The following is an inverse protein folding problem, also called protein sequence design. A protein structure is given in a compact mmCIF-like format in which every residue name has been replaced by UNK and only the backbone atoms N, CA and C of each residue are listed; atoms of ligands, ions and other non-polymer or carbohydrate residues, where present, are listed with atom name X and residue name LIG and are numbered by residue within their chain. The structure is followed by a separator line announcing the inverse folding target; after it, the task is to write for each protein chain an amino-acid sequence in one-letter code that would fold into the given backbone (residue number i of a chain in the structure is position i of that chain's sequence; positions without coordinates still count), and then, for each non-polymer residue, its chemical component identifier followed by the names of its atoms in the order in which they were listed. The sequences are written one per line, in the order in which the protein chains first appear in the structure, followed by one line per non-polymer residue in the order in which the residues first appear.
data_IF_603798545606
#
_entry.id   IF_603798545606
#
_cell.length_a   1.000
_cell.length_b   1.000
_cell.length_c   1.000
_cell.angle_alpha   90.00
_cell.angle_beta   90.00
_cell.angle_gamma   90.00
#
_symmetry.space_group_name_H-M   'P 1'
#
loop_
_entity.id
_entity.type
_entity.pdbx_description
1 polymer ?
#
# COMPACT_ATOMS: atom_id res chain seq x y z
N UNK A 1 20.08 0.69 40.97
CA UNK A 1 20.44 0.97 39.92
C UNK A 1 18.87 1.01 38.84
N UNK A 2 18.70 2.15 39.00
CA UNK A 2 17.35 2.50 37.97
C UNK A 2 17.42 1.95 36.69
N UNK A 3 16.74 0.48 36.59
CA UNK A 3 16.95 0.12 35.04
C UNK A 3 15.95 1.43 34.14
N UNK A 4 16.45 2.23 33.59
CA UNK A 4 15.72 3.35 32.84
C UNK A 4 15.29 2.25 31.56
N UNK A 5 14.08 1.85 31.79
CA UNK A 5 13.43 0.98 30.70
C UNK A 5 13.33 2.45 29.28
N UNK A 6 13.68 1.73 28.47
CA UNK A 6 12.99 2.65 27.19
C UNK A 6 11.76 1.72 26.62
N UNK A 7 10.97 1.91 27.49
CA UNK A 7 9.36 1.86 27.14
C UNK A 7 8.92 1.61 25.90
N UNK A 8 8.84 0.84 24.73
CA UNK A 8 8.23 1.30 24.13
C UNK A 8 6.71 0.69 24.58
N UNK A 9 5.61 2.02 24.02
CA UNK A 9 4.53 1.76 24.92
C UNK A 9 3.48 2.69 23.38
N UNK A 10 2.01 2.49 24.07
CA UNK A 10 1.02 3.53 23.41
C UNK A 10 1.15 4.51 24.69
N UNK A 11 1.07 6.17 24.36
CA UNK A 11 1.02 6.76 25.35
C UNK A 11 -0.20 8.11 24.69
N UNK A 12 -1.52 8.58 25.41
CA UNK A 12 -1.93 9.25 24.84
C UNK A 12 -1.38 10.64 25.83
N UNK A 13 -1.69 11.85 24.77
CA UNK A 13 -0.61 12.91 25.52
C UNK A 13 -1.84 13.55 25.88
N UNK A 14 -1.75 14.60 26.24
CA UNK A 14 -2.89 15.85 27.03
C UNK A 14 -3.68 16.33 25.77
N UNK A 15 -3.22 16.43 24.78
CA UNK A 15 -3.90 17.29 23.25
C UNK A 15 -4.80 15.97 22.84
N UNK A 16 -4.82 14.49 23.56
CA UNK A 16 -5.66 13.68 23.23
C UNK A 16 -5.04 12.95 21.81
N UNK A 17 -4.04 13.58 21.35
CA UNK A 17 -3.34 12.78 20.62
C UNK A 17 -2.34 11.77 21.01
N UNK A 18 -2.10 10.02 20.24
CA UNK A 18 -1.69 8.63 20.66
C UNK A 18 -0.34 8.69 19.75
N UNK A 19 0.95 9.01 21.10
CA UNK A 19 2.16 8.69 20.81
C UNK A 19 2.58 6.88 20.70
N UNK A 20 3.24 6.62 19.64
CA UNK A 20 3.46 5.41 19.73
C UNK A 20 4.90 5.17 19.25
N UNK A 21 5.61 4.91 20.24
CA UNK A 21 7.08 5.12 20.07
C UNK A 21 7.77 4.63 21.32
N UNK A 22 9.13 4.53 21.60
CA UNK A 22 10.22 4.46 22.70
C UNK A 22 10.07 5.59 23.31
N UNK A 23 10.13 5.61 25.00
CA UNK A 23 10.03 6.59 25.83
C UNK A 23 11.18 6.28 26.28
N UNK A 24 11.80 7.29 26.74
CA UNK A 24 13.03 7.45 27.87
C UNK A 24 12.59 8.40 29.20
N UNK A 25 12.89 7.60 30.40
CA UNK A 25 12.11 8.89 31.69
C UNK A 25 10.86 9.38 31.19
N UNK A 26 10.04 8.63 30.74
CA UNK A 26 8.40 9.01 30.67
C UNK A 26 8.57 9.98 29.26
N UNK A 27 9.79 10.33 28.34
CA UNK A 27 9.68 11.16 27.22
C UNK A 27 9.72 10.65 26.47
N UNK A 28 8.82 11.09 25.43
CA UNK A 28 9.38 10.53 23.89
C UNK A 28 10.46 10.71 23.24
N UNK A 29 11.89 9.52 23.04
CA UNK A 29 12.90 9.93 22.86
C UNK A 29 12.99 8.40 21.96
N UNK A 30 13.85 8.46 20.56
CA UNK A 30 13.92 8.01 19.79
C UNK A 30 13.16 7.37 18.21
N UNK A 31 12.71 6.37 18.24
CA UNK A 31 11.54 6.09 16.84
C UNK A 31 10.27 6.15 17.39
N UNK A 32 9.41 7.32 17.03
CA UNK A 32 8.08 7.45 17.49
C UNK A 32 7.48 7.86 16.47
N UNK A 33 5.86 7.51 16.44
CA UNK A 33 4.83 7.68 15.54
C UNK A 33 4.10 8.76 16.35
N UNK A 34 3.50 9.73 16.15
CA UNK A 34 2.65 10.81 16.81
C UNK A 34 1.31 10.42 15.97
N UNK A 35 0.11 10.60 16.20
CA UNK A 35 -1.01 10.65 15.89
C UNK A 35 -2.13 11.77 16.24
N UNK A 36 -2.38 13.27 15.59
CA UNK A 36 -3.09 13.91 15.81
C UNK A 36 -4.43 13.37 15.96
N UNK A 37 -5.27 14.17 17.08
CA UNK A 37 -7.14 13.89 17.02
C UNK A 37 -7.69 14.27 15.50
N UNK A 38 -6.79 15.83 15.25
CA UNK A 38 -7.03 15.91 13.59
C UNK A 38 -6.97 15.10 12.36
N UNK A 39 -6.30 13.72 12.54
CA UNK A 39 -6.16 12.91 11.76
C UNK A 39 -4.57 12.82 11.02
N UNK A 40 -3.66 14.09 11.43
CA UNK A 40 -2.68 13.76 11.02
C UNK A 40 -1.60 12.57 11.62
N UNK A 41 -0.35 12.83 10.86
CA UNK A 41 0.36 11.53 11.60
C UNK A 41 2.03 11.97 11.06
N UNK A 42 3.09 11.80 12.27
CA UNK A 42 4.21 12.52 12.46
C UNK A 42 5.04 11.09 12.67
N UNK A 43 5.36 10.44 11.61
CA UNK A 43 6.49 9.10 11.63
C UNK A 43 8.21 9.68 11.87
N UNK A 44 8.79 9.88 12.58
CA UNK A 44 10.08 10.01 12.48
C UNK A 44 10.90 9.96 13.83
N UNK A 45 11.74 9.96 14.28
CA UNK A 45 12.87 10.37 15.11
C UNK A 45 12.55 11.26 16.37
N UNK A 46 12.26 11.41 17.70
CA UNK A 46 11.99 12.61 18.54
C UNK A 46 13.23 12.03 19.63
N UNK A 47 13.32 13.26 20.31
CA UNK A 47 14.44 13.58 21.38
C UNK A 47 13.49 14.87 22.05
N UNK A 48 13.66 14.68 23.69
CA UNK A 48 13.47 15.46 24.64
C UNK A 48 12.31 15.78 24.35
N UNK A 49 11.16 15.06 23.96
CA UNK A 49 9.95 15.31 23.62
C UNK A 49 9.68 15.70 22.33
N UNK A 50 10.54 16.26 21.51
CA UNK A 50 10.05 16.99 20.31
C UNK A 50 10.72 16.53 19.12
N UNK A 51 10.28 16.74 17.86
CA UNK A 51 10.72 15.91 16.80
C UNK A 51 12.09 16.40 16.36
N UNK A 52 12.74 15.25 16.00
CA UNK A 52 13.93 15.40 15.60
C UNK A 52 14.34 14.39 14.22
N UNK A 53 15.70 14.66 13.92
CA UNK A 53 16.31 13.94 13.11
C UNK A 53 15.10 13.96 12.31
N UNK A 54 15.15 12.97 11.24
CA UNK A 54 14.60 12.32 10.39
C UNK A 54 13.14 11.89 10.20
N UNK A 55 12.20 12.80 9.72
CA UNK A 55 10.40 12.16 10.08
C UNK A 55 9.70 12.59 8.76
N UNK A 56 8.61 12.25 8.94
CA UNK A 56 7.38 12.13 7.77
C UNK A 56 6.46 12.56 8.54
N UNK A 57 5.58 13.85 8.22
CA UNK A 57 4.32 14.03 9.18
C UNK A 57 3.54 13.99 7.54
N UNK A 58 2.37 12.73 8.04
CA UNK A 58 1.17 13.01 7.00
C UNK A 58 0.01 13.90 7.29
N UNK A 59 -0.40 14.99 6.34
CA UNK A 59 -1.42 15.70 6.79
C UNK A 59 -2.89 14.43 6.64
N UNK A 60 -3.83 15.43 7.69
CA UNK A 60 -5.60 14.54 6.93
C UNK A 60 -5.80 14.70 5.24
N UNK A 61 -4.89 15.69 4.58
CA UNK A 61 -5.35 15.28 2.98
C UNK A 61 -4.35 14.75 2.34
N UNK A 62 -3.90 13.36 3.34
CA UNK A 62 -2.65 12.54 2.43
C UNK A 62 -1.30 13.25 2.01
N UNK A 63 -1.14 14.37 1.97
CA UNK A 63 -0.37 14.69 1.48
C UNK A 63 0.69 14.60 2.80
N UNK A 64 2.18 13.50 2.19
CA UNK A 64 3.08 13.59 2.99
C UNK A 64 4.56 14.69 2.90
N UNK A 65 4.68 14.81 4.13
CA UNK A 65 6.26 16.06 4.27
C UNK A 65 7.30 15.05 4.80
N UNK A 66 8.40 14.77 4.07
CA UNK A 66 9.17 14.22 4.44
C UNK A 66 10.19 15.02 4.34
N UNK A 67 10.92 15.23 5.65
CA UNK A 67 12.02 16.17 6.09
C UNK A 67 13.04 15.74 7.29
N UNK A 68 13.75 16.56 6.94
CA UNK A 68 15.00 17.09 8.77
C UNK A 68 13.55 17.86 9.39
N UNK A 69 13.58 17.48 10.63
CA UNK A 69 12.87 17.57 12.17
C UNK A 69 14.09 18.28 13.16
N UNK A 70 13.98 19.15 13.57
CA UNK A 70 15.14 19.99 14.78
C UNK A 70 14.28 20.81 15.66
N UNK A 71 13.93 20.01 16.77
CA UNK A 71 13.18 20.76 18.01
C UNK A 71 12.03 20.98 17.84
N UNK A 72 11.19 20.02 16.99
CA UNK A 72 9.83 20.09 16.62
C UNK A 72 9.40 21.59 15.26
N UNK A 73 10.60 21.98 14.58
CA UNK A 73 10.22 22.75 13.60
C UNK A 73 11.02 21.95 12.27
N UNK A 74 10.79 21.65 10.76
CA UNK A 74 11.21 20.82 9.68
C UNK A 74 12.06 21.89 9.30
N UNK A 75 13.78 21.71 10.15
CA UNK A 75 14.95 22.29 9.79
C UNK A 75 15.91 20.67 8.68
N UNK A 76 15.30 22.34 7.68
CA UNK A 76 16.31 22.39 6.22
C UNK A 76 15.41 21.87 4.67
N UNK A 77 15.99 21.51 3.77
CA UNK A 77 15.34 21.39 2.62
C UNK A 77 14.30 20.45 2.51
N UNK A 78 13.47 20.31 3.11
CA UNK A 78 12.30 19.17 3.23
C UNK A 78 12.02 18.97 1.98
N UNK A 79 12.37 17.82 1.22
CA UNK A 79 12.34 17.37 0.06
C UNK A 79 10.68 17.49 -0.01
N UNK A 80 9.79 18.31 -0.46
CA UNK A 80 7.94 18.64 -0.89
C UNK A 80 8.30 17.17 -2.06
N UNK A 81 8.34 15.71 -1.48
CA UNK A 81 8.03 14.54 -2.33
C UNK A 81 6.28 14.99 -1.89
N UNK A 82 6.00 15.90 -2.46
CA UNK A 82 4.38 15.88 -3.15
C UNK A 82 4.33 14.43 -3.58
N UNK A 83 3.85 13.74 -3.04
CA UNK A 83 3.41 12.14 -3.37
C UNK A 83 2.16 12.28 -3.84
N UNK A 84 1.89 13.03 -4.93
CA UNK A 84 0.91 12.82 -5.74
C UNK A 84 1.23 10.87 -5.82
N UNK A 85 0.07 10.58 -4.93
CA UNK A 85 -0.20 9.08 -4.78
C UNK A 85 -0.82 8.99 -6.62
N UNK A 86 -0.02 9.01 -7.63
CA UNK A 86 -0.05 8.58 -8.58
C UNK A 86 -0.72 6.98 -8.77
N UNK A 87 -1.85 7.07 -9.41
CA UNK A 87 -2.51 6.02 -8.59
C UNK A 87 -1.54 4.31 -9.09
N UNK A 88 -0.76 4.96 -9.76
CA UNK A 88 0.61 3.24 -10.08
C UNK A 88 1.09 3.35 -8.68
N UNK A 89 1.71 3.35 -7.79
CA UNK A 89 2.39 2.84 -6.80
C UNK A 89 1.83 2.28 -6.04
N UNK A 90 0.79 1.76 -6.24
CA UNK A 90 -0.68 0.61 -5.91
C UNK A 90 0.17 -0.40 -6.53
N UNK A 91 0.67 -0.06 -8.42
CA UNK A 91 1.06 -1.00 -9.21
C UNK A 91 2.60 -1.44 -9.57
N UNK A 92 3.37 -1.29 -8.89
CA UNK A 92 4.76 -1.68 -8.49
C UNK A 92 4.93 -3.11 -7.89
N UNK A 93 3.70 -3.34 -6.71
CA UNK A 93 3.82 -5.34 -6.48
C UNK A 93 2.95 -5.81 -7.62
N UNK A 94 1.68 -4.92 -8.42
CA UNK A 94 1.07 -6.09 -9.69
C UNK A 94 2.11 -5.97 -10.45
N UNK A 95 3.43 -5.06 -11.13
CA UNK A 95 3.46 -4.93 -12.48
C UNK A 95 4.71 -6.01 -12.36
N UNK A 96 5.29 -6.39 -11.18
CA UNK A 96 6.46 -7.63 -10.90
C UNK A 96 5.15 -9.38 -11.26
N UNK A 97 4.39 -9.20 -10.86
CA UNK A 97 3.76 -9.95 -10.97
C UNK A 97 2.92 -10.71 -11.85
N UNK A 98 2.29 -8.94 -12.83
CA UNK A 98 2.14 -9.47 -14.22
C UNK A 98 2.91 -10.20 -15.09
N UNK A 99 4.31 -9.73 -15.00
CA UNK A 99 5.53 -10.14 -16.26
C UNK A 99 5.48 -11.82 -15.83
N UNK A 100 5.25 -11.80 -14.11
CA UNK A 100 5.47 -13.56 -14.09
C UNK A 100 4.27 -14.33 -14.16
N UNK A 101 3.13 -13.76 -14.09
CA UNK A 101 2.14 -14.61 -14.78
C UNK A 101 1.65 -14.54 -16.18
N UNK A 102 2.06 -13.56 -16.98
CA UNK A 102 2.33 -13.64 -18.32
C UNK A 102 3.43 -14.94 -19.04
N UNK A 103 4.30 -14.90 -18.38
CA UNK A 103 5.62 -16.06 -18.63
C UNK A 103 4.50 -17.19 -18.52
N UNK A 104 4.16 -17.52 -17.07
CA UNK A 104 3.14 -18.54 -16.76
C UNK A 104 2.21 -19.26 -17.76
N UNK A 105 1.49 -18.30 -18.09
CA UNK A 105 0.28 -18.33 -19.46
C UNK A 105 0.89 -18.52 -20.78
N UNK A 106 1.83 -17.51 -20.76
CA UNK A 106 2.45 -18.49 -22.53
C UNK A 106 2.91 -19.64 -22.90
N UNK A 107 3.99 -20.06 -21.53
CA UNK A 107 4.42 -21.80 -21.48
C UNK A 107 2.80 -22.38 -21.66
N UNK A 108 1.93 -22.35 -21.40
CA UNK A 108 0.84 -23.30 -21.33
C UNK A 108 0.29 -23.67 -22.07
N UNK A 109 -0.10 -22.11 -22.91
CA UNK A 109 -1.59 -21.80 -24.06
C UNK A 109 -0.38 -21.88 -25.19
N UNK A 110 0.91 -21.50 -25.51
CA UNK A 110 1.57 -22.37 -26.84
C UNK A 110 0.97 -20.76 -27.84
N UNK A 111 0.14 -20.09 -28.00
CA UNK A 111 -0.04 -18.64 -28.52
C UNK A 111 0.48 -17.58 -28.02
N UNK A 112 1.53 -17.13 -29.05
CA UNK A 112 2.23 -15.65 -28.80
C UNK A 112 0.80 -14.75 -29.13
N UNK A 113 0.85 -13.67 -28.60
CA UNK A 113 -0.26 -12.52 -28.34
C UNK A 113 -0.26 -11.91 -30.04
N UNK A 114 0.34 -11.94 -31.05
CA UNK A 114 0.54 -10.85 -32.07
C UNK A 114 -0.12 -11.76 -32.97
N UNK A 115 -0.83 -12.30 -33.25
CA UNK A 115 -1.46 -13.17 -34.58
C UNK A 115 -3.32 -12.52 -34.48
N UNK A 116 -3.97 -11.38 -33.85
CA UNK A 116 -5.06 -11.02 -34.55
C UNK A 116 -5.55 -9.85 -35.37
N UNK A 117 -4.34 -9.66 -35.86
CA UNK A 117 -4.62 -8.71 -36.83
C UNK A 117 -4.39 -8.75 -38.38
N UNK A 118 -5.02 -9.98 -38.98
CA UNK A 118 -4.92 -10.30 -40.12
C UNK A 118 -6.20 -11.36 -40.60
N UNK A 119 -7.01 -10.86 -41.34
CA UNK A 119 -8.39 -11.85 -41.60
C UNK A 119 -9.30 -11.49 -42.34
N UNK A 120 -9.33 -10.50 -42.78
CA UNK A 120 -10.54 -10.29 -43.59
C UNK A 120 -11.32 -11.18 -44.19
N UNK A 121 -12.43 -11.79 -43.55
CA UNK A 121 -13.17 -12.67 -44.51
C UNK A 121 -14.96 -12.68 -44.01
N UNK A 122 -15.87 -12.02 -44.00
CA UNK A 122 -17.07 -11.57 -43.84
C UNK A 122 -17.87 -12.72 -43.08
N UNK A 123 -18.26 -12.58 -42.04
CA UNK A 123 -18.91 -13.34 -40.85
C UNK A 123 -19.82 -11.94 -40.33
N UNK A 124 -21.24 -12.35 -40.51
CA UNK A 124 -22.19 -11.27 -39.96
C UNK A 124 -21.47 -10.84 -38.61
N UNK A 125 -21.38 -10.04 -38.03
CA UNK A 125 -21.30 -9.13 -36.48
C UNK A 125 -21.49 -9.74 -35.44
N UNK A 126 -23.24 -10.12 -35.89
CA UNK A 126 -23.77 -11.14 -35.08
C UNK A 126 -22.67 -12.29 -34.27
N UNK A 127 -21.69 -12.86 -35.34
CA UNK A 127 -21.21 -14.40 -34.75
C UNK A 127 -20.18 -14.11 -34.21
N UNK A 128 -19.54 -13.13 -34.59
CA UNK A 128 -18.09 -12.28 -33.18
C UNK A 128 -18.55 -11.82 -32.34
N UNK A 129 -19.70 -11.46 -31.52
CA UNK A 129 -20.49 -10.57 -30.69
C UNK A 129 -20.52 -12.39 -29.97
N UNK A 130 -21.23 -13.15 -30.65
CA UNK A 130 -21.13 -14.13 -30.04
C UNK A 130 -20.33 -15.11 -29.15
N UNK A 131 -19.15 -15.16 -30.08
CA UNK A 131 -17.95 -15.51 -29.61
C UNK A 131 -17.30 -14.95 -28.10
N UNK A 132 -17.29 -13.27 -28.64
CA UNK A 132 -16.75 -12.70 -27.54
C UNK A 132 -17.39 -12.55 -25.95
N UNK A 133 -19.28 -12.54 -26.42
CA UNK A 133 -20.02 -12.85 -24.72
C UNK A 133 -19.11 -14.07 -24.41
N UNK A 134 -19.91 -15.32 -25.12
CA UNK A 134 -18.79 -16.36 -24.80
C UNK A 134 -17.50 -16.70 -23.97
N UNK A 135 -16.88 -16.14 -24.70
CA UNK A 135 -15.58 -15.72 -23.86
C UNK A 135 -15.52 -15.21 -22.55
N UNK A 136 -16.30 -13.79 -22.57
CA UNK A 136 -16.93 -13.23 -21.10
C UNK A 136 -17.31 -14.20 -19.68
N UNK A 137 -18.10 -14.86 -20.60
CA UNK A 137 -18.69 -15.74 -20.09
C UNK A 137 -17.88 -17.15 -19.50
N UNK A 138 -16.95 -17.64 -20.06
CA UNK A 138 -16.09 -18.68 -19.59
C UNK A 138 -15.35 -18.14 -18.83
N UNK A 139 -14.83 -16.60 -19.08
CA UNK A 139 -13.74 -16.13 -18.14
C UNK A 139 -14.31 -15.85 -16.33
N UNK A 140 -15.78 -15.21 -17.22
CA UNK A 140 -15.97 -14.88 -15.44
C UNK A 140 -16.84 -16.27 -14.66
N UNK A 141 -17.18 -17.20 -15.18
CA UNK A 141 -16.97 -18.42 -14.02
C UNK A 141 -16.11 -19.22 -13.65
N UNK A 142 -15.19 -18.98 -14.44
CA UNK A 142 -13.82 -19.54 -14.33
C UNK A 142 -13.20 -18.79 -12.99
N UNK A 143 -13.45 -17.35 -13.02
CA UNK A 143 -12.96 -16.71 -11.91
C UNK A 143 -13.89 -16.59 -10.93
N UNK A 144 -15.35 -17.26 -11.06
CA UNK A 144 -16.00 -17.05 -9.79
C UNK A 144 -15.60 -18.95 -8.99
N UNK A 145 -15.28 -19.48 -10.01
CA UNK A 145 -14.89 -20.43 -9.38
C UNK A 145 -14.04 -20.64 -8.21
N UNK A 146 -12.53 -20.14 -8.95
CA UNK A 146 -11.35 -19.58 -8.26
C UNK A 146 -12.14 -19.28 -7.03
N UNK A 147 -12.47 -17.95 -7.08
CA UNK A 147 -12.78 -17.10 -5.81
C UNK A 147 -13.87 -17.74 -4.59
N UNK A 148 -14.57 -18.79 -5.18
CA UNK A 148 -15.78 -19.75 -4.19
C UNK A 148 -14.87 -20.31 -3.41
N UNK A 149 -13.88 -21.34 -4.51
CA UNK A 149 -12.67 -22.37 -3.98
C UNK A 149 -11.71 -21.70 -2.96
N UNK A 150 -11.12 -20.54 -3.28
CA UNK A 150 -10.48 -20.06 -2.29
C UNK A 150 -10.78 -19.45 -0.98
N UNK A 151 -12.40 -18.86 -0.93
CA UNK A 151 -13.48 -18.71 -0.19
C UNK A 151 -13.45 -19.80 1.18
N UNK A 152 -13.76 -20.74 0.18
CA UNK A 152 -13.74 -22.11 1.00
C UNK A 152 -12.62 -22.33 1.92
N UNK A 153 -11.58 -22.24 1.10
CA UNK A 153 -10.06 -22.86 2.25
C UNK A 153 -10.20 -21.76 2.72
N UNK A 154 -10.23 -20.33 3.13
CA UNK A 154 -10.00 -19.19 4.19
C UNK A 154 -11.27 -19.93 5.14
N UNK A 155 -12.12 -20.56 5.42
CA UNK A 155 -13.25 -20.78 5.89
C UNK A 155 -12.75 -22.02 7.16
N UNK A 156 -11.80 -23.18 6.20
CA UNK A 156 -11.15 -23.79 6.86
C UNK A 156 -10.08 -23.46 7.59
N UNK A 157 -9.30 -22.65 7.36
CA UNK A 157 -8.08 -21.87 8.41
C UNK A 157 -8.84 -21.01 9.78
N UNK A 158 -10.17 -20.95 9.81
CA UNK A 158 -10.82 -19.96 10.48
C UNK A 158 -11.61 -20.84 11.45
N UNK A 159 -11.96 -22.10 11.48
CA UNK A 159 -12.40 -22.98 12.87
C UNK A 159 -11.40 -23.75 13.29
#
# INVERSE_FOLDING_TARGET
MVNKRHDKGTFTMEDGGTYVGTTKDGVPHGQGTYTWTSGEKYVGKWKDGKQHGQGTLTKSDGKKHVGKWKDGELHGKGTHKEISVSKESVGRGAKSLSNIVAIVFGLTTGVPFGFMVAGSGGWSGFATIVVIIICFFVVYYFWKFVFWGLRSLISEFFN
#
